data_IF_141017382115
#
_entry.id   IF_141017382115
#
_cell.length_a   1.000
_cell.length_b   1.000
_cell.length_c   1.000
_cell.angle_alpha   90.00
_cell.angle_beta   90.00
_cell.angle_gamma   90.00
#
_symmetry.space_group_name_H-M   'P 1'
#
loop_
_entity.id
_entity.type
_entity.pdbx_description
1 polymer ?
#
# COMPACT_ATOMS: atom_id res chain seq x y z
N UNK A 1 32.67 -33.53 32.08
CA UNK A 1 32.38 -33.23 30.59
C UNK A 1 30.89 -34.03 30.42
N UNK A 2 30.76 -35.27 31.13
CA UNK A 2 29.34 -35.88 30.25
C UNK A 2 28.08 -35.72 30.93
N UNK A 3 27.93 -34.76 32.20
CA UNK A 3 26.93 -34.36 32.51
C UNK A 3 26.40 -32.70 32.08
N UNK A 4 27.54 -32.02 31.47
CA UNK A 4 27.21 -31.00 30.98
C UNK A 4 26.86 -30.88 29.60
N UNK A 5 27.05 -31.96 28.48
CA UNK A 5 26.99 -31.87 27.79
C UNK A 5 25.44 -32.41 27.21
N UNK A 6 24.86 -33.60 28.52
CA UNK A 6 23.13 -33.78 28.99
C UNK A 6 22.05 -32.67 28.79
N UNK A 7 23.08 -31.84 29.78
CA UNK A 7 22.27 -30.51 30.06
C UNK A 7 22.18 -29.54 28.76
N UNK A 8 22.89 -29.11 28.14
CA UNK A 8 23.12 -28.46 27.06
C UNK A 8 22.19 -28.67 25.71
N UNK A 9 22.38 -30.36 25.66
CA UNK A 9 21.33 -31.22 24.24
C UNK A 9 19.80 -30.90 25.23
N UNK A 10 19.78 -31.07 26.42
CA UNK A 10 17.99 -30.97 26.95
C UNK A 10 17.59 -29.35 26.61
N UNK A 11 18.34 -28.28 26.80
CA UNK A 11 18.07 -26.90 26.63
C UNK A 11 17.96 -26.62 24.93
N UNK A 12 18.69 -27.28 24.42
CA UNK A 12 18.70 -27.64 22.65
C UNK A 12 16.99 -27.81 22.37
N UNK A 13 16.78 -29.19 23.03
CA UNK A 13 15.58 -29.51 22.88
C UNK A 13 14.15 -29.42 23.00
N UNK A 14 14.31 -28.19 24.26
CA UNK A 14 13.34 -27.11 24.57
C UNK A 14 13.18 -25.96 23.39
N UNK A 15 13.67 -25.60 22.69
CA UNK A 15 13.62 -24.22 21.67
C UNK A 15 13.12 -24.91 20.43
N UNK A 16 12.64 -26.20 20.83
CA UNK A 16 11.18 -26.82 19.21
C UNK A 16 9.87 -26.94 19.50
N UNK A 17 9.63 -26.00 20.57
CA UNK A 17 7.67 -25.93 20.77
C UNK A 17 7.57 -25.04 20.69
N UNK A 18 7.22 -24.75 19.34
CA UNK A 18 6.61 -23.94 18.60
C UNK A 18 5.24 -24.30 18.24
N UNK A 19 4.67 -24.22 19.58
CA UNK A 19 2.83 -23.93 19.72
C UNK A 19 2.38 -23.70 18.36
N UNK A 20 1.68 -24.10 17.78
CA UNK A 20 0.63 -23.85 16.88
C UNK A 20 -0.07 -22.57 16.92
N UNK A 21 0.51 -21.34 17.70
CA UNK A 21 -0.29 -20.33 18.08
C UNK A 21 -1.50 -19.88 16.88
N UNK A 22 -2.79 -20.63 17.47
CA UNK A 22 -3.48 -20.07 16.40
C UNK A 22 -4.15 -18.65 16.59
N UNK A 23 -4.17 -18.15 15.65
CA UNK A 23 -4.47 -16.63 15.43
C UNK A 23 -5.54 -16.59 15.47
N UNK A 24 -6.00 -14.87 16.25
CA UNK A 24 -7.25 -14.39 16.28
C UNK A 24 -7.38 -13.59 15.29
N UNK A 25 -8.21 -13.21 15.28
CA UNK A 25 -8.72 -12.08 13.90
C UNK A 25 -8.49 -10.85 14.65
N UNK A 26 -7.94 -10.49 16.08
CA UNK A 26 -7.68 -9.20 16.04
C UNK A 26 -6.00 -9.44 16.12
N UNK A 27 -5.52 -10.41 16.26
CA UNK A 27 -3.58 -10.88 15.75
C UNK A 27 -3.34 -10.92 14.42
N UNK A 28 -4.72 -11.18 13.57
CA UNK A 28 -4.21 -11.05 12.39
C UNK A 28 -4.44 -9.16 11.92
N UNK A 29 -5.35 -8.64 12.31
CA UNK A 29 -5.48 -7.29 11.80
C UNK A 29 -4.40 -6.45 12.54
N UNK A 30 -3.80 -6.77 13.60
CA UNK A 30 -2.81 -5.99 14.78
C UNK A 30 -1.41 -6.63 13.39
N UNK A 31 -1.43 -7.27 13.21
CA UNK A 31 0.16 -7.88 11.88
C UNK A 31 -0.03 -7.26 10.31
N UNK A 32 -1.22 -7.19 10.28
CA UNK A 32 -1.40 -6.93 8.95
C UNK A 32 -1.32 -5.02 8.85
N UNK A 33 -1.61 -4.15 9.91
CA UNK A 33 -1.70 -3.06 10.22
C UNK A 33 0.09 -2.34 10.17
N UNK A 34 1.01 -3.50 10.69
CA UNK A 34 2.45 -3.34 10.82
C UNK A 34 3.26 -4.09 9.50
N UNK A 35 2.90 -4.85 9.26
CA UNK A 35 3.17 -5.61 7.60
C UNK A 35 2.79 -5.06 6.39
N UNK A 36 1.77 -4.69 6.43
CA UNK A 36 0.92 -4.92 5.26
C UNK A 36 1.50 -3.09 4.12
N UNK A 37 1.86 -3.77 2.84
CA UNK A 37 2.57 -2.80 1.93
C UNK A 37 2.04 -1.88 1.87
N UNK A 38 0.75 -2.10 1.20
CA UNK A 38 -0.38 -0.83 1.14
C UNK A 38 -0.60 0.09 2.28
N UNK A 39 -0.49 -0.03 3.28
CA UNK A 39 -0.46 0.63 4.69
C UNK A 39 0.90 1.62 4.47
N UNK A 40 1.85 0.80 4.30
CA UNK A 40 3.39 1.59 4.32
C UNK A 40 3.43 2.25 3.40
N UNK A 41 3.06 1.51 2.02
CA UNK A 41 2.93 2.72 0.53
C UNK A 41 1.90 4.28 1.04
N UNK A 42 1.18 4.21 1.91
CA UNK A 42 0.21 5.22 2.24
C UNK A 42 0.99 6.00 3.64
N UNK A 43 1.33 5.27 4.37
CA UNK A 43 2.08 6.17 5.35
C UNK A 43 3.64 7.07 4.43
N UNK A 44 4.35 6.13 3.50
CA UNK A 44 5.39 7.13 2.82
C UNK A 44 4.76 8.00 2.41
N UNK A 45 3.47 8.57 1.69
CA UNK A 45 2.84 9.50 0.94
C UNK A 45 2.49 10.24 1.53
N UNK A 46 2.28 10.02 3.26
CA UNK A 46 1.50 11.09 4.19
C UNK A 46 2.99 11.72 4.78
N UNK A 47 3.99 10.70 5.15
CA UNK A 47 5.48 11.58 5.30
C UNK A 47 5.76 12.51 4.16
N UNK A 48 5.82 12.20 2.47
CA UNK A 48 6.07 12.88 1.95
C UNK A 48 5.29 14.00 1.45
N UNK A 49 4.09 13.79 2.11
CA UNK A 49 3.16 15.36 2.26
C UNK A 49 3.83 16.25 3.03
N UNK A 50 4.48 15.63 4.37
CA UNK A 50 4.73 16.06 5.18
C UNK A 50 6.09 17.10 5.10
N UNK A 51 6.49 16.53 4.20
CA UNK A 51 8.21 16.95 3.33
C UNK A 51 7.70 18.36 2.85
N UNK A 52 7.00 17.84 1.91
CA UNK A 52 5.97 18.96 1.21
C UNK A 52 5.66 20.68 1.83
N UNK A 53 5.20 20.64 3.20
CA UNK A 53 4.14 21.10 3.95
C UNK A 53 5.86 21.99 4.61
N UNK A 54 6.75 21.23 4.82
CA UNK A 54 8.11 22.31 4.96
C UNK A 54 8.77 22.76 3.73
N UNK A 55 8.94 22.17 2.37
CA UNK A 55 9.14 22.97 1.58
C UNK A 55 8.43 24.29 1.25
N UNK A 56 6.70 23.90 1.25
CA UNK A 56 6.11 24.89 0.96
C UNK A 56 6.47 26.30 2.21
N UNK A 57 6.68 25.51 3.53
CA UNK A 57 6.91 26.65 4.78
C UNK A 57 8.62 27.42 4.16
N UNK A 58 9.30 26.72 3.67
CA UNK A 58 10.53 27.60 3.42
C UNK A 58 10.71 28.37 1.60
N UNK A 59 9.54 28.48 1.30
CA UNK A 59 9.71 29.01 0.03
C UNK A 59 9.71 30.60 -0.38
N UNK A 60 9.88 31.01 1.16
CA UNK A 60 10.03 32.22 1.31
C UNK A 60 11.23 32.51 1.52
N UNK A 61 12.29 31.88 1.68
CA UNK A 61 13.76 31.81 2.00
C UNK A 61 14.69 32.32 0.32
N UNK A 62 15.78 32.85 0.83
CA UNK A 62 16.27 32.85 -0.71
C UNK A 62 16.93 31.53 -0.75
N UNK A 63 16.58 31.70 -2.48
CA UNK A 63 17.44 30.47 -3.33
C UNK A 63 18.68 30.74 -3.97
N UNK A 64 19.71 29.41 -3.74
CA UNK A 64 21.20 30.15 -4.28
C UNK A 64 21.28 28.83 -5.00
N UNK A 65 21.63 29.40 -6.11
CA UNK A 65 22.45 28.52 -7.66
C UNK A 65 23.88 28.65 -7.76
N UNK A 66 24.49 28.14 -7.68
CA UNK A 66 25.83 28.07 -8.31
C UNK A 66 26.05 27.19 -9.99
N UNK A 67 26.37 27.57 -10.40
CA UNK A 67 26.45 27.05 -12.01
C UNK A 67 27.99 27.21 -12.48
N UNK A 68 28.61 26.34 -13.06
CA UNK A 68 29.92 26.33 -13.91
C UNK A 68 29.78 25.78 -15.29
N UNK A 69 30.22 26.45 -16.46
CA UNK A 69 30.11 26.02 -17.45
C UNK A 69 31.51 25.58 -18.16
N UNK A 70 31.76 24.67 -19.38
CA UNK A 70 32.94 25.06 -20.33
C UNK A 70 32.49 24.78 -21.47
N UNK A 71 32.62 25.75 -22.70
CA UNK A 71 32.44 25.86 -23.48
C UNK A 71 33.44 25.55 -24.63
N UNK A 72 33.66 25.07 -25.49
CA UNK A 72 34.24 25.13 -27.01
C UNK A 72 33.67 24.21 -28.17
N UNK A 73 33.70 26.18 -29.03
CA UNK A 73 32.88 26.50 -29.71
C UNK A 73 34.34 26.60 -30.73
N UNK A 74 34.16 25.63 -32.16
CA UNK A 74 34.81 25.66 -33.34
C UNK A 74 33.74 25.39 -34.81
N UNK A 75 34.07 26.69 -35.66
CA UNK A 75 33.70 27.29 -36.72
C UNK A 75 34.11 28.02 -37.55
N UNK A 76 33.34 28.14 -38.47
CA UNK A 76 33.98 29.36 -39.36
C UNK A 76 33.09 30.79 -39.13
N UNK A 77 34.26 31.78 -38.55
CA UNK A 77 33.20 33.21 -38.44
C UNK A 77 33.49 33.98 -39.30
N UNK A 78 32.50 35.09 -39.34
CA UNK A 78 32.81 35.97 -40.84
C UNK A 78 33.63 36.90 -39.75
N UNK A 79 34.71 37.35 -40.03
CA UNK A 79 35.53 38.54 -39.63
C UNK A 79 35.69 39.30 -40.88
N UNK A 80 35.34 41.23 -40.76
CA UNK A 80 35.57 42.11 -41.17
C UNK A 80 37.22 42.50 -40.96
N UNK A 81 38.28 42.46 -42.09
CA UNK A 81 39.66 42.63 -41.82
C UNK A 81 39.79 43.87 -42.49
N UNK A 82 40.15 44.74 -41.76
CA UNK A 82 40.42 46.34 -42.67
C UNK A 82 42.10 46.32 -43.26
N UNK A 83 42.06 46.56 -45.06
CA UNK A 83 43.10 46.48 -45.73
C UNK A 83 43.54 47.65 -45.21
N UNK A 84 44.78 47.50 -44.89
CA UNK A 84 45.89 48.88 -44.91
C UNK A 84 46.32 49.98 -45.55
N UNK A 85 45.83 49.19 -46.69
CA UNK A 85 46.37 50.23 -48.33
C UNK A 85 45.10 51.15 -48.46
N UNK A 86 44.37 50.72 -48.66
CA UNK A 86 43.05 51.08 -49.51
C UNK A 86 42.04 51.94 -48.04
N UNK A 87 42.07 51.22 -46.47
CA UNK A 87 41.13 51.76 -45.56
C UNK A 87 40.31 50.92 -45.35
N UNK A 88 39.59 50.22 -46.61
CA UNK A 88 38.41 49.18 -46.90
C UNK A 88 38.31 48.21 -46.17
N UNK A 89 36.90 47.52 -45.92
CA UNK A 89 36.58 46.57 -45.01
C UNK A 89 36.15 45.83 -45.88
N UNK A 90 37.20 44.56 -46.07
CA UNK A 90 37.01 42.90 -46.73
C UNK A 90 36.33 42.07 -45.78
N UNK A 91 35.25 41.25 -45.87
CA UNK A 91 34.37 40.25 -45.11
C UNK A 91 35.79 38.95 -45.49
N UNK A 92 35.82 38.23 -44.64
CA UNK A 92 37.09 37.14 -44.69
C UNK A 92 36.16 35.83 -43.84
N UNK A 93 36.57 35.00 -44.31
CA UNK A 93 36.10 33.77 -43.40
C UNK A 93 37.38 32.93 -42.31
N UNK A 94 37.13 32.79 -41.21
CA UNK A 94 38.27 32.28 -40.19
C UNK A 94 37.70 31.46 -40.12
N UNK A 95 38.64 30.38 -39.68
CA UNK A 95 38.14 29.18 -38.88
C UNK A 95 38.73 29.52 -37.36
N UNK A 96 38.02 29.58 -36.53
CA UNK A 96 37.94 30.24 -35.12
C UNK A 96 37.55 28.96 -34.13
N UNK A 97 38.84 28.66 -33.19
CA UNK A 97 38.01 27.67 -31.83
C UNK A 97 38.38 28.63 -30.95
N UNK A 98 37.33 29.07 -30.31
CA UNK A 98 37.54 29.77 -28.67
C UNK A 98 37.14 28.57 -27.99
N UNK A 99 37.65 28.90 -26.67
CA UNK A 99 37.07 28.20 -25.19
C UNK A 99 36.70 29.23 -24.36
N UNK A 100 35.66 28.93 -23.32
CA UNK A 100 35.25 30.06 -22.46
C UNK A 100 35.13 29.01 -20.96
N UNK A 101 35.45 29.81 -20.31
CA UNK A 101 35.09 29.01 -18.79
C UNK A 101 33.93 29.84 -18.37
N UNK A 102 32.73 29.17 -18.08
CA UNK A 102 32.27 30.50 -17.12
C UNK A 102 31.15 29.83 -16.06
N UNK A 103 31.70 31.19 -14.73
CA UNK A 103 30.74 30.28 -13.35
C UNK A 103 30.31 31.85 -13.09
N UNK A 104 28.96 31.02 -12.48
CA UNK A 104 28.06 32.42 -11.79
C UNK A 104 27.67 31.72 -10.83
N UNK A 105 26.97 32.56 -9.59
CA UNK A 105 26.53 32.43 -8.53
C UNK A 105 25.31 33.32 -8.58
N UNK A 106 23.92 33.03 -8.61
CA UNK A 106 23.42 33.93 -8.38
C UNK A 106 21.99 33.47 -7.28
N UNK A 107 21.04 34.39 -6.43
CA UNK A 107 20.28 34.41 -5.90
C UNK A 107 19.44 34.94 -5.93
N UNK A 108 17.83 34.47 -5.46
CA UNK A 108 16.48 35.24 -6.06
C UNK A 108 15.59 34.95 -4.59
N UNK A 109 14.98 35.79 -4.21
CA UNK A 109 14.38 36.50 -2.78
C UNK A 109 13.17 36.63 -3.30
N UNK A 110 11.52 36.31 -3.40
CA UNK A 110 10.25 36.57 -3.70
C UNK A 110 10.08 37.68 -2.47
N UNK A 111 9.77 38.85 -2.81
CA UNK A 111 9.64 39.46 -1.87
C UNK A 111 7.63 39.88 -1.76
N UNK A 112 7.11 39.73 -2.81
CA UNK A 112 5.78 39.59 -2.75
C UNK A 112 5.38 38.97 -3.91
N UNK A 113 4.43 37.66 -3.43
CA UNK A 113 4.30 36.55 -5.08
C UNK A 113 2.40 36.65 -4.72
N UNK A 114 1.68 37.71 -4.20
CA UNK A 114 -0.08 38.13 -4.60
C UNK A 114 -0.65 37.20 -3.51
N UNK A 115 0.27 36.86 -2.73
CA UNK A 115 -0.17 35.84 -1.28
C UNK A 115 -0.19 34.18 -2.02
N UNK A 116 0.35 34.27 -3.04
CA UNK A 116 0.66 32.22 -3.42
C UNK A 116 1.53 31.88 -2.41
N UNK A 117 2.14 32.20 -1.46
CA UNK A 117 3.36 31.39 -1.29
C UNK A 117 2.25 30.76 0.07
N UNK A 118 1.74 32.45 0.85
CA UNK A 118 1.34 31.74 2.06
C UNK A 118 -0.17 30.62 2.09
N UNK A 119 -0.88 31.23 0.69
CA UNK A 119 -1.76 29.80 0.10
C UNK A 119 -1.22 28.16 -0.42
N UNK A 120 -0.08 28.09 -0.59
CA UNK A 120 0.47 27.16 -1.23
C UNK A 120 0.92 26.29 0.21
N UNK A 121 1.27 27.30 1.44
CA UNK A 121 1.63 26.54 2.46
C UNK A 121 0.44 26.23 3.54
N UNK A 122 -0.74 26.65 3.30
CA UNK A 122 -2.21 26.40 3.62
C UNK A 122 -2.97 25.49 2.76
N UNK A 123 -2.38 25.09 1.93
CA UNK A 123 -2.76 23.78 0.38
C UNK A 123 -2.22 22.80 1.05
N UNK A 124 -0.81 22.70 1.05
CA UNK A 124 -0.15 21.54 1.32
C UNK A 124 0.01 21.21 2.87
N UNK A 125 -0.48 22.13 3.96
CA UNK A 125 -1.36 21.22 5.45
C UNK A 125 -2.01 20.53 5.21
N UNK A 126 -3.25 20.76 4.44
CA UNK A 126 -4.49 20.54 4.22
C UNK A 126 -4.16 19.03 3.37
N UNK A 127 -2.84 18.73 2.26
CA UNK A 127 -2.27 17.75 1.82
C UNK A 127 -1.89 16.75 3.03
N UNK A 128 -1.35 17.24 3.96
CA UNK A 128 -0.66 16.34 4.70
C UNK A 128 -2.07 16.01 5.53
N UNK A 129 -3.23 16.78 5.81
CA UNK A 129 -4.15 16.07 6.71
C UNK A 129 -5.21 15.40 5.74
N UNK A 130 -5.21 15.58 4.63
CA UNK A 130 -5.50 14.53 3.36
C UNK A 130 -5.02 13.07 3.68
N UNK A 131 -3.75 13.20 3.37
CA UNK A 131 -2.80 12.09 3.48
C UNK A 131 -2.75 11.34 4.85
N UNK A 132 -3.03 12.12 5.74
CA UNK A 132 -2.72 10.87 7.36
C UNK A 132 -4.34 10.85 7.50
N UNK A 133 -5.35 11.55 6.68
CA UNK A 133 -7.06 10.71 6.93
C UNK A 133 -7.13 9.60 5.81
N UNK A 134 -6.16 9.80 4.85
CA UNK A 134 -6.41 8.44 3.35
C UNK A 134 -5.51 7.06 4.43
N UNK A 135 -4.06 7.39 5.22
CA UNK A 135 -4.38 6.09 5.95
C UNK A 135 -4.83 5.38 6.84
N UNK A 136 -5.68 6.40 8.01
CA UNK A 136 -6.29 5.68 8.35
C UNK A 136 -7.77 5.26 7.84
N UNK A 137 -7.87 5.64 6.86
CA UNK A 137 -8.98 4.93 6.08
C UNK A 137 -8.31 3.35 5.62
N UNK A 138 -7.00 3.47 5.13
CA UNK A 138 -6.39 2.41 4.67
C UNK A 138 -6.43 1.35 5.60
N UNK A 139 -6.36 2.25 6.68
CA UNK A 139 -6.47 0.43 7.71
C UNK A 139 -7.38 0.08 8.40
N UNK A 140 -8.72 1.29 8.16
CA UNK A 140 -9.79 0.38 8.13
C UNK A 140 -10.41 -0.28 6.65
N UNK A 141 -9.93 -0.27 6.02
CA UNK A 141 -10.30 -1.26 4.92
C UNK A 141 -9.47 -2.43 4.96
N UNK A 142 -8.20 -2.42 5.06
CA UNK A 142 -7.82 -3.71 5.42
C UNK A 142 -8.29 -4.24 6.57
N UNK A 143 -8.48 -3.93 7.31
CA UNK A 143 -9.23 -4.43 8.99
C UNK A 143 -10.94 -5.21 8.60
N UNK A 144 -11.09 -4.45 7.28
CA UNK A 144 -13.11 -4.91 6.98
C UNK A 144 -12.57 -6.13 5.92
N UNK A 145 -11.19 -6.02 5.47
CA UNK A 145 -10.62 -7.08 4.38
C UNK A 145 -10.68 -8.15 5.12
N UNK A 146 -9.50 -8.09 6.22
CA UNK A 146 -9.06 -9.10 6.70
C UNK A 146 -10.11 -10.12 7.65
N UNK A 147 -11.11 -8.70 7.93
CA UNK A 147 -12.54 -9.65 8.72
C UNK A 147 -13.26 -10.45 8.02
N UNK A 148 -13.24 -10.44 6.77
CA UNK A 148 -14.65 -11.15 5.65
C UNK A 148 -13.79 -12.18 5.55
N UNK A 149 -12.62 -12.07 4.68
CA UNK A 149 -11.32 -12.89 4.27
C UNK A 149 -11.43 -13.91 5.59
N UNK A 150 -10.92 -13.74 7.29
CA UNK A 150 -11.08 -14.38 7.91
C UNK A 150 -12.23 -15.36 8.51
N UNK A 151 -13.36 -14.88 8.02
CA UNK A 151 -14.69 -15.18 8.32
C UNK A 151 -15.05 -16.48 7.19
N UNK A 152 -14.59 -15.82 6.00
CA UNK A 152 -14.41 -16.97 5.06
C UNK A 152 -13.73 -18.36 5.13
N UNK A 153 -12.51 -17.95 5.99
CA UNK A 153 -12.02 -19.50 6.20
C UNK A 153 -12.64 -20.21 7.20
N UNK A 154 -13.08 -19.50 8.13
CA UNK A 154 -13.83 -20.25 9.10
C UNK A 154 -14.76 -20.80 8.62
N UNK A 155 -15.50 -20.37 7.10
CA UNK A 155 -17.02 -21.12 6.93
C UNK A 155 -16.51 -21.79 6.36
N UNK A 156 -15.57 -22.08 5.29
CA UNK A 156 -14.93 -23.06 3.85
C UNK A 156 -14.42 -24.12 5.25
N UNK A 157 -13.68 -24.13 6.60
CA UNK A 157 -13.49 -25.07 7.44
C UNK A 157 -14.39 -25.74 8.45
N UNK A 158 -15.88 -25.55 7.84
CA UNK A 158 -16.69 -25.74 8.68
C UNK A 158 -17.94 -26.69 7.91
N UNK A 159 -17.15 -26.30 6.71
CA UNK A 159 -18.31 -27.32 5.12
C UNK A 159 -17.44 -28.05 5.03
N UNK A 160 -15.59 -27.94 5.12
CA UNK A 160 -15.07 -29.48 5.01
C UNK A 160 -15.15 -30.40 5.74
N UNK A 161 -15.46 -29.61 7.46
CA UNK A 161 -15.85 -30.44 8.61
C UNK A 161 -17.25 -31.59 8.63
N UNK A 162 -18.21 -30.56 7.72
CA UNK A 162 -19.39 -31.09 7.43
C UNK A 162 -19.46 -32.48 6.64
N UNK A 163 -18.21 -31.87 5.58
CA UNK A 163 -18.42 -33.24 4.43
C UNK A 163 -17.41 -34.51 5.01
N UNK A 164 -16.67 -33.98 5.61
CA UNK A 164 -15.95 -35.14 6.14
C UNK A 164 -17.28 -35.93 6.87
N UNK A 165 -18.39 -35.37 8.05
CA UNK A 165 -19.18 -36.09 8.58
C UNK A 165 -19.83 -36.99 7.66
N UNK A 166 -20.18 -36.38 6.31
CA UNK A 166 -21.36 -37.03 5.24
C UNK A 166 -20.70 -38.24 4.57
N UNK A 167 -19.42 -38.21 4.42
CA UNK A 167 -18.20 -39.39 4.22
C UNK A 167 -18.67 -40.42 4.93
N UNK A 168 -18.46 -40.34 6.05
CA UNK A 168 -18.60 -40.90 7.55
C UNK A 168 -19.82 -41.86 7.18
N UNK A 169 -21.38 -41.13 7.21
CA UNK A 169 -22.38 -41.29 7.26
C UNK A 169 -22.32 -42.15 5.94
N UNK A 170 -22.11 -41.66 4.73
CA UNK A 170 -22.53 -42.70 3.06
C UNK A 170 -21.89 -43.84 3.37
N UNK A 171 -20.27 -44.37 3.83
CA UNK A 171 -20.01 -45.48 4.26
C UNK A 171 -20.15 -46.16 5.22
N UNK A 172 -21.16 -45.67 6.33
CA UNK A 172 -21.67 -46.54 7.02
C UNK A 172 -23.28 -46.76 6.54
N UNK A 173 -23.81 -46.30 5.76
CA UNK A 173 -25.12 -46.86 4.82
C UNK A 173 -24.55 -47.82 4.22
N UNK A 174 -22.92 -47.62 3.20
CA UNK A 174 -23.03 -48.49 2.11
C UNK A 174 -22.30 -50.34 3.09
N UNK A 175 -21.92 -49.61 4.12
CA UNK A 175 -21.62 -51.12 4.95
C UNK A 175 -22.89 -51.60 5.27
N UNK A 176 -23.93 -51.27 5.54
CA UNK A 176 -25.01 -51.76 5.78
C UNK A 176 -26.00 -52.27 4.71
N UNK A 177 -26.20 -51.47 3.53
CA UNK A 177 -26.00 -52.41 2.51
C UNK A 177 -25.72 -53.58 1.39
N UNK A 178 -24.40 -53.37 2.23
CA UNK A 178 -23.05 -54.52 1.44
C UNK A 178 -23.40 -56.18 2.53
N UNK A 179 -23.68 -55.38 3.70
CA UNK A 179 -24.04 -56.56 4.51
C UNK A 179 -25.43 -57.30 4.41
N UNK A 180 -26.70 -56.45 3.88
CA UNK A 180 -27.65 -56.73 3.56
C UNK A 180 -28.03 -57.88 2.19
N UNK A 181 -26.70 -57.11 1.18
CA UNK A 181 -26.74 -58.14 0.04
C UNK A 181 -26.21 -59.29 0.29
N UNK A 182 -25.21 -59.53 1.27
CA UNK A 182 -24.36 -60.69 1.37
C UNK A 182 -25.57 -61.87 2.48
N UNK A 183 -26.47 -61.14 2.94
CA UNK A 183 -27.93 -62.24 3.21
C UNK A 183 -28.89 -62.15 2.23
N UNK A 184 -28.85 -61.65 1.11
CA UNK A 184 -29.71 -61.98 -0.46
C UNK A 184 -31.06 -61.02 0.37
N UNK A 185 -30.58 -59.91 0.74
CA UNK A 185 -31.75 -58.80 1.12
C UNK A 185 -31.79 -57.55 0.52
N UNK A 186 -30.87 -57.31 -0.16
CA UNK A 186 -30.16 -55.98 -1.14
C UNK A 186 -29.93 -56.36 -2.36
N UNK A 187 -29.89 -55.41 -3.46
CA UNK A 187 -29.18 -55.82 -4.84
C UNK A 187 -28.10 -55.60 -4.80
N UNK A 188 -27.42 -56.03 -5.97
CA UNK A 188 -25.91 -55.42 -6.54
C UNK A 188 -26.32 -54.30 -7.22
N UNK A 189 -27.03 -54.11 -7.59
CA UNK A 189 -27.05 -52.63 -8.24
C UNK A 189 -27.32 -51.34 -6.63
N UNK A 190 -28.20 -52.18 -6.08
CA UNK A 190 -28.20 -50.83 -4.98
C UNK A 190 -26.54 -50.80 -3.60
N UNK A 191 -26.03 -51.89 -3.71
CA UNK A 191 -24.71 -51.79 -3.34
C UNK A 191 -23.17 -50.77 -4.39
N UNK A 192 -23.61 -50.73 -5.57
CA UNK A 192 -23.03 -50.40 -6.16
C UNK A 192 -23.63 -48.26 -6.67
N UNK A 193 -24.81 -48.56 -6.10
CA UNK A 193 -25.26 -46.93 -5.96
C UNK A 193 -24.91 -46.39 -4.90
N UNK A 194 -24.74 -47.55 -3.59
CA UNK A 194 -24.15 -47.00 -2.59
C UNK A 194 -23.14 -46.26 -2.80
N UNK A 195 -21.70 -47.42 -3.23
CA UNK A 195 -20.53 -47.33 -3.42
C UNK A 195 -20.13 -45.44 -3.92
N UNK A 196 -20.96 -45.83 -4.92
CA UNK A 196 -20.96 -44.50 -5.80
C UNK A 196 -20.99 -43.09 -5.10
N UNK A 197 -22.02 -43.04 -4.32
CA UNK A 197 -22.21 -41.80 -3.24
C UNK A 197 -21.35 -42.03 -2.42
N UNK A 198 -20.50 -43.10 -1.99
CA UNK A 198 -19.63 -42.62 -1.13
C UNK A 198 -18.34 -41.79 -2.05
N UNK A 199 -17.85 -42.99 -3.22
CA UNK A 199 -17.00 -41.59 -4.47
C UNK A 199 -17.53 -40.36 -4.44
N UNK A 200 -18.40 -40.43 -4.50
CA UNK A 200 -18.89 -38.66 -4.28
C UNK A 200 -18.84 -37.49 -3.46
N UNK A 201 -19.30 -38.53 -2.16
CA UNK A 201 -19.03 -37.39 -1.01
C UNK A 201 -17.69 -37.22 -0.47
N UNK A 202 -16.45 -38.45 -0.78
CA UNK A 202 -15.13 -38.62 -0.95
C UNK A 202 -15.04 -37.14 -1.88
N UNK A 203 -14.87 -36.99 -2.91
CA UNK A 203 -14.50 -36.03 -4.38
C UNK A 203 -15.18 -34.92 -3.43
N UNK A 204 -16.52 -34.28 -2.74
CA UNK A 204 -16.72 -33.14 -2.34
C UNK A 204 -15.93 -32.90 -1.19
N UNK A 205 -15.56 -33.70 -0.12
CA UNK A 205 -14.08 -33.61 1.07
C UNK A 205 -13.25 -33.02 0.41
N UNK A 206 -12.77 -33.94 -0.74
CA UNK A 206 -11.69 -33.06 -1.10
C UNK A 206 -11.69 -31.54 -1.78
N UNK A 207 -12.49 -31.43 -2.46
CA UNK A 207 -12.69 -30.11 -2.65
C UNK A 207 -13.17 -28.92 -1.48
N UNK A 208 -13.90 -29.35 -0.84
CA UNK A 208 -13.96 -28.56 0.32
C UNK A 208 -12.73 -28.42 1.06
N UNK A 209 -11.44 -29.25 1.42
CA UNK A 209 -10.49 -29.14 2.04
C UNK A 209 -9.53 -27.94 0.94
N UNK A 210 -9.55 -28.16 -0.63
CA UNK A 210 -9.09 -27.17 -1.22
C UNK A 210 -9.24 -25.99 -0.92
N UNK A 211 -10.66 -25.66 -1.08
CA UNK A 211 -11.63 -24.55 -0.79
C UNK A 211 -10.92 -23.83 0.70
N UNK A 212 -11.12 -24.94 1.11
CA UNK A 212 -10.31 -24.21 2.81
C UNK A 212 -8.70 -23.54 2.84
N UNK A 213 -8.06 -24.67 2.24
CA UNK A 213 -6.73 -24.34 2.01
C UNK A 213 -6.29 -23.18 1.13
N UNK A 214 -7.45 -22.97 0.18
CA UNK A 214 -7.26 -21.59 -0.76
C UNK A 214 -7.29 -20.60 0.21
N UNK A 215 -8.18 -20.75 0.69
CA UNK A 215 -9.11 -19.48 1.80
C UNK A 215 -8.12 -19.02 2.66
N UNK A 216 -7.52 -19.99 3.23
CA UNK A 216 -6.02 -19.99 4.11
C UNK A 216 -4.88 -19.30 3.94
N UNK A 217 -4.47 -19.55 2.57
CA UNK A 217 -3.74 -19.01 1.85
C UNK A 217 -4.04 -17.25 1.53
N UNK A 218 -5.47 -17.08 0.96
CA UNK A 218 -5.80 -15.98 0.63
C UNK A 218 -5.13 -15.26 1.94
N UNK A 219 -5.80 -15.34 3.63
CA UNK A 219 -5.70 -14.55 4.53
C UNK A 219 -4.49 -14.33 4.41
N UNK A 220 -3.59 -15.42 4.72
CA UNK A 220 -1.80 -15.30 4.90
C UNK A 220 -1.22 -14.53 3.82
N UNK A 221 -1.49 -14.68 2.51
CA UNK A 221 -1.12 -13.44 1.66
C UNK A 221 -1.58 -12.34 1.83
N UNK A 222 -3.09 -11.83 2.29
CA UNK A 222 -3.52 -10.48 2.55
C UNK A 222 -3.06 -9.84 3.69
N UNK A 223 -2.21 -10.72 4.93
CA UNK A 223 -1.60 -10.12 6.14
C UNK A 223 -0.29 -10.38 5.66
N UNK A 224 0.33 -10.58 4.51
CA UNK A 224 1.76 -10.79 4.27
C UNK A 224 2.70 -11.45 5.62
N UNK A 225 2.32 -12.65 5.81
CA UNK A 225 2.99 -13.84 6.30
C UNK A 225 4.04 -14.21 5.89
N UNK A 226 5.42 -14.46 6.02
CA UNK A 226 6.35 -14.87 5.04
C UNK A 226 6.38 -16.40 5.24
N UNK A 227 5.77 -17.29 6.36
CA UNK A 227 5.45 -18.67 6.19
C UNK A 227 4.30 -18.83 6.58
N UNK A 228 3.50 -19.13 5.51
CA UNK A 228 2.04 -19.74 5.48
C UNK A 228 2.06 -21.01 6.28
N UNK A 229 2.95 -21.51 6.61
CA UNK A 229 3.19 -23.46 6.63
C UNK A 229 2.71 -23.37 8.06
N UNK A 230 1.93 -24.12 8.87
CA UNK A 230 1.32 -23.63 9.96
C UNK A 230 0.19 -23.00 11.06
N UNK A 231 0.03 -21.91 9.89
CA UNK A 231 -0.89 -21.25 10.16
C UNK A 231 -2.03 -21.54 10.15
N UNK A 232 -2.88 -21.25 11.45
CA UNK A 232 -4.14 -22.16 11.85
C UNK A 232 -4.84 -20.75 12.64
N UNK A 233 -6.50 -20.60 12.50
CA UNK A 233 -7.46 -19.76 12.99
C UNK A 233 -7.57 -20.29 14.33
N UNK A 234 -7.72 -19.13 15.20
CA UNK A 234 -8.77 -19.34 16.21
C UNK A 234 -10.14 -19.39 16.10
N UNK A 235 -10.88 -20.14 16.73
CA UNK A 235 -12.45 -19.95 16.03
C UNK A 235 -13.20 -18.98 17.65
N UNK A 236 -13.42 -18.01 16.57
CA UNK A 236 -13.98 -16.78 17.70
C UNK A 236 -15.32 -17.49 18.62
N UNK A 237 -15.21 -16.94 19.83
CA UNK A 237 -16.62 -17.42 20.68
C UNK A 237 -17.44 -16.50 20.99
N UNK A 238 -18.00 -16.17 19.76
CA UNK A 238 -18.87 -14.95 19.73
C UNK A 238 -20.19 -15.44 20.20
N UNK A 239 -20.75 -15.17 21.16
CA UNK A 239 -22.19 -15.15 21.50
C UNK A 239 -22.83 -13.91 21.00
N UNK A 240 -23.72 -14.63 19.31
CA UNK A 240 -24.18 -13.77 18.79
C UNK A 240 -25.85 -13.36 19.82
N UNK A 241 -25.39 -11.76 20.59
CA UNK A 241 -26.46 -11.39 21.06
C UNK A 241 -27.18 -10.29 19.79
N UNK A 242 -28.84 -10.79 19.29
CA UNK A 242 -29.26 -10.39 18.91
C UNK A 242 -29.68 -8.92 19.32
N UNK A 243 -28.78 -7.33 19.70
CA UNK A 243 -28.75 -6.33 19.80
C UNK A 243 -29.96 -5.23 18.88
N UNK A 244 -30.87 -4.70 18.61
CA UNK A 244 -31.26 -3.30 17.84
C UNK A 244 -30.34 -3.08 17.28
N UNK A 245 -30.51 -3.23 15.74
CA UNK A 245 -30.00 -2.46 14.71
C UNK A 245 -30.04 -0.95 15.15
N UNK A 246 -28.96 -0.10 15.28
CA UNK A 246 -29.13 1.14 15.08
C UNK A 246 -29.85 2.03 13.81
N UNK A 247 -30.66 2.52 13.74
CA UNK A 247 -31.21 3.21 12.80
C UNK A 247 -30.11 3.77 11.76
N UNK A 248 -30.63 3.15 10.49
CA UNK A 248 -29.95 3.84 9.71
C UNK A 248 -29.32 4.94 9.09
N UNK A 249 -30.19 6.08 9.43
CA UNK A 249 -29.95 7.81 9.62
C UNK A 249 -29.12 8.16 10.77
N UNK A 250 -29.26 7.26 11.98
CA UNK A 250 -28.08 7.64 13.36
C UNK A 250 -26.83 6.91 12.88
N UNK A 251 -26.55 5.75 11.89
CA UNK A 251 -25.21 5.50 11.92
C UNK A 251 -25.00 6.59 10.54
N UNK A 252 -25.50 7.10 9.92
CA UNK A 252 -25.00 7.54 8.83
C UNK A 252 -24.66 8.93 9.71
N UNK A 253 -25.52 9.38 10.19
CA UNK A 253 -25.00 10.86 10.79
C UNK A 253 -23.63 10.50 12.01
N UNK A 254 -23.52 9.49 12.30
CA UNK A 254 -22.09 9.20 12.88
C UNK A 254 -20.89 9.16 12.30
N UNK A 255 -21.50 8.67 11.00
CA UNK A 255 -20.46 7.75 9.47
C UNK A 255 -19.72 9.41 9.77
N UNK A 256 -20.52 10.29 9.26
CA UNK A 256 -20.24 11.58 8.44
C UNK A 256 -19.53 12.78 9.99
N UNK A 257 -19.08 12.29 10.80
CA UNK A 257 -18.42 12.96 12.00
C UNK A 257 -17.32 11.90 12.19
N UNK A 258 -16.71 10.75 11.82
CA UNK A 258 -15.79 9.91 12.54
C UNK A 258 -15.12 9.29 10.78
N UNK A 259 -16.08 8.93 10.17
CA UNK A 259 -14.84 8.10 8.66
C UNK A 259 -14.14 9.06 8.15
N UNK A 260 -13.09 8.34 8.41
CA UNK A 260 -11.77 9.11 7.82
C UNK A 260 -11.47 9.72 6.06
N UNK A 261 -12.31 8.55 5.40
CA UNK A 261 -12.62 8.96 4.30
C UNK A 261 -13.46 10.22 4.05
N UNK A 262 -14.20 10.82 4.39
CA UNK A 262 -15.34 11.69 4.61
C UNK A 262 -14.52 12.94 5.05
N UNK A 263 -13.66 12.76 6.41
CA UNK A 263 -12.37 13.67 6.19
C UNK A 263 -11.37 14.23 5.35
N UNK A 264 -11.01 12.86 4.81
CA UNK A 264 -9.60 13.81 3.94
C UNK A 264 -10.58 14.40 2.64
N UNK A 265 -11.68 13.68 2.00
CA UNK A 265 -12.57 14.64 1.05
C UNK A 265 -12.83 15.86 2.00
N UNK A 266 -13.27 16.08 2.93
CA UNK A 266 -13.56 17.55 3.55
C UNK A 266 -12.32 18.94 3.35
N UNK A 267 -10.86 18.03 3.68
CA UNK A 267 -9.70 18.64 3.32
C UNK A 267 -9.40 18.31 1.94
N UNK A 268 -9.94 17.79 1.06
CA UNK A 268 -9.05 17.82 -0.12
C UNK A 268 -9.82 19.47 -1.21
N UNK A 269 -11.61 19.01 -0.29
CA UNK A 269 -12.18 20.38 -0.52
C UNK A 269 -11.86 21.86 -0.03
N UNK A 270 -11.46 21.54 1.26
CA UNK A 270 -10.87 22.99 1.73
C UNK A 270 -9.59 23.52 0.93
N UNK A 271 -8.72 22.40 0.38
CA UNK A 271 -7.91 22.96 -0.29
C UNK A 271 -7.93 23.72 -1.67
N UNK A 272 -8.97 22.74 -1.84
CA UNK A 272 -9.56 23.42 -3.93
C UNK A 272 -9.87 24.95 -3.36
N UNK A 273 -10.09 25.44 -2.14
CA UNK A 273 -10.57 26.89 -1.97
C UNK A 273 -9.12 27.47 -2.13
N UNK A 274 -8.10 27.04 -1.62
CA UNK A 274 -6.83 27.34 -1.84
C UNK A 274 -6.14 27.84 -2.96
N UNK A 275 -6.66 26.10 -3.75
CA UNK A 275 -6.00 26.49 -5.03
C UNK A 275 -6.39 27.68 -6.04
N UNK A 276 -8.13 28.19 -5.74
CA UNK A 276 -8.71 28.98 -6.64
C UNK A 276 -7.94 30.16 -6.39
N UNK A 277 -7.17 30.19 -4.90
CA UNK A 277 -6.68 31.47 -4.02
C UNK A 277 -5.09 31.43 -4.94
N UNK A 278 -4.35 30.62 -5.16
CA UNK A 278 -3.35 30.54 -5.59
C UNK A 278 -2.99 30.68 -7.51
N UNK A 279 -4.45 30.62 -8.09
CA UNK A 279 -5.02 31.03 -9.06
C UNK A 279 -4.89 32.33 -9.59
N UNK A 280 -5.83 32.87 -8.61
CA UNK A 280 -5.99 34.58 -8.51
C UNK A 280 -5.02 35.46 -8.33
N UNK A 281 -3.54 34.86 -7.49
CA UNK A 281 -2.30 35.43 -7.21
C UNK A 281 -2.09 35.80 -8.58
N UNK A 282 -2.03 35.18 -9.36
CA UNK A 282 -1.33 35.92 -10.70
C UNK A 282 -1.84 37.46 -11.30
N UNK A 283 -3.17 37.48 -10.32
CA UNK A 283 -3.58 38.84 -10.84
C UNK A 283 -3.07 39.86 -10.37
N UNK A 284 -2.28 39.78 -9.05
CA UNK A 284 -1.41 40.71 -8.40
C UNK A 284 -0.33 40.84 -8.96
N UNK A 285 0.64 42.25 -8.59
CA UNK A 285 1.80 41.91 -9.48
C UNK A 285 2.91 40.97 -8.31
N UNK A 286 4.01 40.85 -8.66
CA UNK A 286 5.21 40.00 -7.98
C UNK A 286 6.56 40.73 -7.78
N UNK A 287 6.67 41.03 -6.58
CA UNK A 287 8.17 41.82 -6.63
C UNK A 287 9.01 40.77 -5.85
N UNK A 288 10.48 40.57 -6.59
CA UNK A 288 11.61 39.61 -6.23
C UNK A 288 12.85 40.34 -6.49
N UNK A 289 13.45 40.05 -5.64
CA UNK A 289 15.19 40.53 -5.68
C UNK A 289 16.05 39.50 -6.10
N UNK A 290 16.58 40.09 -7.07
CA UNK A 290 17.76 39.04 -7.79
C UNK A 290 19.03 39.53 -7.62
N UNK A 291 20.18 38.93 -7.02
CA UNK A 291 21.22 39.60 -7.06
C UNK A 291 22.04 38.25 -7.36
N UNK A 292 22.91 38.45 -8.79
CA UNK A 292 24.07 37.53 -9.64
C UNK A 292 25.25 38.12 -9.40
N UNK A 293 26.28 36.98 -9.26
CA UNK A 293 28.10 37.68 -9.43
C UNK A 293 28.28 36.38 -10.46
N UNK A 294 29.25 36.81 -11.54
CA UNK A 294 29.89 35.65 -12.57
C UNK A 294 30.79 36.15 -13.08
N UNK A 295 31.57 35.46 -13.68
CA UNK A 295 32.88 35.59 -14.64
C UNK A 295 32.81 34.65 -15.92
N UNK A 296 32.99 35.25 -16.61
CA UNK A 296 33.37 34.71 -18.28
C UNK A 296 34.78 34.17 -18.04
#
# INVERSE_FOLDING_TARGET
MKRNICISLAMLACMQIQAQERWSLRQCIDYAIEHNIDIRQTANAAEQSNVEVNTAKWARLPNLNASAGQNWNWGRTQTAIKDENTGDYSTVYVNTGSHGTNMSVSTSIPLFTGLEIPNQYALAKLNLKAALADLEKAKEDISINIASVYLQVLFNEELYRVSLGQVELSKEQYNRIERLAEVGKASPAEVAEAKARVAQDEMNAVQANNDYRLALLDLSQLIELETPEGFLLEEPAVKIELTPLTPPDEIFQIALGSKASIQAAQYRLEGSKHSIRIAQSGYYPQLSFNGSLGTN
#
